data_IF_246774880058
#
_entry.id   IF_246774880058
#
_cell.length_a   1.000
_cell.length_b   1.000
_cell.length_c   1.000
_cell.angle_alpha   90.00
_cell.angle_beta   90.00
_cell.angle_gamma   90.00
#
_symmetry.space_group_name_H-M   'P 1'
#
loop_
_entity.id
_entity.type
_entity.pdbx_description
1 polymer ?
#
# COMPACT_ATOMS: atom_id res chain seq x y z
N UNK A 1 -2.81 8.88 6.58
CA UNK A 1 -2.98 8.18 5.91
C UNK A 1 -4.56 7.62 6.03
N UNK A 2 -5.24 7.58 5.32
CA UNK A 2 -6.91 6.15 5.72
C UNK A 2 -6.83 5.27 5.23
N UNK A 3 -6.88 4.49 5.55
CA UNK A 3 -7.17 2.95 4.82
C UNK A 3 -8.34 2.27 3.97
N UNK A 4 -8.42 2.90 2.60
CA UNK A 4 -9.43 2.39 1.92
C UNK A 4 -10.33 0.92 2.01
N UNK A 5 -9.24 -0.36 2.35
CA UNK A 5 -9.51 -1.51 2.45
C UNK A 5 -8.68 -2.23 3.25
N UNK A 6 -9.29 -1.90 4.16
CA UNK A 6 -8.42 -2.39 5.47
C UNK A 6 -8.28 -4.26 5.59
N UNK A 7 -9.74 -5.00 5.31
CA UNK A 7 -9.48 -6.31 4.96
C UNK A 7 -8.68 -6.83 4.17
N UNK A 8 -8.22 -6.11 3.10
CA UNK A 8 -7.25 -6.06 1.86
C UNK A 8 -6.03 -7.59 2.30
N UNK A 9 -5.82 -8.14 1.64
CA UNK A 9 -5.05 -9.69 1.88
C UNK A 9 -3.73 -8.76 1.77
N UNK A 10 -3.37 -7.60 1.22
CA UNK A 10 -2.34 -6.75 0.78
C UNK A 10 -1.65 -5.86 2.51
N UNK A 11 -3.10 -5.69 3.30
CA UNK A 11 -2.99 -5.27 4.65
C UNK A 11 -2.56 -6.39 5.67
N UNK A 12 -3.44 -7.59 5.15
CA UNK A 12 -3.57 -8.57 6.24
C UNK A 12 -2.20 -9.79 6.35
N UNK A 13 -1.82 -10.02 5.23
CA UNK A 13 -0.90 -10.81 5.06
C UNK A 13 0.41 -11.11 4.24
N UNK A 14 1.31 -11.25 4.59
CA UNK A 14 1.74 -12.01 5.68
C UNK A 14 1.68 -11.52 7.53
N UNK A 15 1.74 -10.17 7.18
CA UNK A 15 1.74 -9.45 8.48
C UNK A 15 0.30 -8.57 8.31
N UNK A 16 -0.26 -8.75 9.84
CA UNK A 16 -1.58 -8.10 9.93
C UNK A 16 -0.76 -6.74 10.27
N UNK A 17 -0.86 -5.53 9.18
CA UNK A 17 -0.89 -4.43 9.67
C UNK A 17 -1.69 -3.46 10.55
N UNK A 18 -1.54 -2.42 10.78
CA UNK A 18 -2.26 -1.57 12.01
C UNK A 18 -1.65 -0.46 11.70
N UNK A 19 -2.52 0.85 12.34
CA UNK A 19 -1.80 2.10 12.30
C UNK A 19 -1.02 2.26 12.69
N UNK A 20 -0.54 2.06 13.50
CA UNK A 20 1.32 1.66 14.13
C UNK A 20 1.55 1.58 12.81
N UNK A 21 2.16 0.76 12.12
CA UNK A 21 2.87 0.37 11.07
C UNK A 21 3.37 1.79 9.92
N UNK A 22 2.17 2.72 10.41
CA UNK A 22 2.76 4.66 9.65
C UNK A 22 3.18 4.89 10.50
N UNK A 23 3.52 4.73 11.34
CA UNK A 23 4.06 5.67 12.33
C UNK A 23 6.03 5.75 12.14
N UNK A 24 6.29 6.76 12.56
CA UNK A 24 8.20 7.14 12.22
C UNK A 24 8.54 6.46 11.11
N UNK A 25 7.64 6.77 9.65
CA UNK A 25 7.61 7.11 8.24
C UNK A 25 8.45 8.85 8.53
N UNK A 26 9.43 8.98 7.57
CA UNK A 26 10.20 9.81 7.16
C UNK A 26 9.95 10.41 6.01
N UNK A 27 10.47 12.16 5.81
CA UNK A 27 9.59 12.95 5.12
C UNK A 27 9.65 12.62 3.38
N UNK A 28 8.42 13.17 3.16
CA UNK A 28 7.74 12.77 2.04
C UNK A 28 7.02 11.01 1.86
N UNK A 29 5.94 10.97 1.69
CA UNK A 29 5.11 9.53 2.07
C UNK A 29 4.87 8.98 0.39
N UNK A 30 5.00 9.42 -0.42
CA UNK A 30 4.82 9.21 -1.69
C UNK A 30 4.66 10.17 -2.95
N UNK A 31 5.23 9.76 -4.36
CA UNK A 31 5.15 10.91 -5.38
C UNK A 31 4.69 10.23 -6.50
N UNK A 32 4.07 11.07 -7.51
CA UNK A 32 3.22 10.45 -8.66
C UNK A 32 1.78 9.39 -8.61
N UNK A 33 1.41 10.20 -7.69
CA UNK A 33 0.09 9.97 -7.57
C UNK A 33 -0.39 9.03 -8.67
N UNK A 34 -0.95 8.01 -8.97
CA UNK A 34 -1.98 7.40 -9.98
C UNK A 34 -3.42 8.37 -9.89
N UNK A 35 -3.87 8.75 -11.46
CA UNK A 35 -5.06 8.99 -11.63
C UNK A 35 -5.91 8.27 -12.20
N UNK A 36 -7.00 8.36 -12.48
CA UNK A 36 -8.21 7.54 -13.79
C UNK A 36 -8.03 6.34 -13.59
N UNK A 37 -7.48 5.47 -12.35
CA UNK A 37 -7.55 3.95 -12.42
C UNK A 37 -8.68 3.18 -12.78
N UNK A 38 -7.98 2.17 -13.62
CA UNK A 38 -9.50 1.50 -13.74
C UNK A 38 -10.28 0.50 -12.41
N UNK A 39 -11.39 -0.06 -12.41
CA UNK A 39 -12.61 -0.16 -11.52
C UNK A 39 -11.91 -1.69 -10.48
N UNK A 40 -10.79 -2.22 -11.98
CA UNK A 40 -10.30 -3.61 -11.29
C UNK A 40 -9.28 -3.43 -10.44
N UNK A 41 -8.76 -2.55 -9.99
CA UNK A 41 -7.70 -2.18 -9.39
C UNK A 41 -8.16 -1.60 -7.67
N UNK A 42 -7.69 -2.30 -6.62
CA UNK A 42 -7.84 -2.38 -5.49
C UNK A 42 -7.10 -0.94 -5.17
N UNK A 43 -7.26 0.17 -4.54
CA UNK A 43 -7.00 1.14 -4.41
C UNK A 43 -6.71 0.71 -2.52
N UNK A 44 -5.89 0.80 -1.85
CA UNK A 44 -5.27 0.69 -0.14
C UNK A 44 -5.42 1.87 0.61
N UNK A 45 -4.85 3.27 0.28
CA UNK A 45 -4.53 4.33 0.84
C UNK A 45 -5.51 5.58 0.35
N UNK A 46 -5.90 6.26 1.03
CA UNK A 46 -6.28 7.80 0.87
C UNK A 46 -5.29 8.66 1.66
N UNK A 47 -4.59 9.64 1.30
CA UNK A 47 -3.49 10.78 1.85
C UNK A 47 -3.88 12.05 1.38
N UNK A 48 -3.46 12.91 1.82
CA UNK A 48 -3.80 14.61 1.08
C UNK A 48 -2.66 15.39 2.03
N UNK A 49 -1.85 16.24 1.73
CA UNK A 49 -0.61 17.55 2.44
C UNK A 49 -2.06 18.19 2.70
N UNK A 50 -1.50 18.72 3.58
CA UNK A 50 -1.89 20.18 4.66
C UNK A 50 -2.63 21.07 3.48
N UNK A 51 -4.12 21.01 3.28
CA UNK A 51 -4.60 21.98 2.53
C UNK A 51 -4.59 21.42 1.14
N UNK A 52 -4.34 20.45 0.67
CA UNK A 52 -4.97 19.83 -0.36
C UNK A 52 -6.20 18.63 -0.41
N UNK A 53 -6.45 18.08 -1.80
CA UNK A 53 -7.50 17.50 -1.74
C UNK A 53 -7.06 15.82 -1.09
N UNK A 54 -8.03 14.86 -1.28
CA UNK A 54 -7.57 13.62 -0.77
C UNK A 54 -7.43 12.92 -2.58
N UNK A 55 -5.80 11.94 -2.34
CA UNK A 55 -5.56 11.24 -3.60
C UNK A 55 -5.33 9.62 -3.25
N UNK A 56 -5.95 8.91 -3.81
CA UNK A 56 -6.11 7.72 -3.47
C UNK A 56 -5.47 6.97 -3.99
N UNK A 57 -4.69 7.36 -5.43
CA UNK A 57 -3.52 6.61 -6.09
C UNK A 57 -2.59 5.75 -5.99
N UNK A 58 -2.06 6.14 -4.52
CA UNK A 58 -0.84 5.62 -3.79
C UNK A 58 -0.46 4.44 -3.91
N UNK A 59 -0.88 3.54 -3.89
CA UNK A 59 -0.79 2.12 -4.29
C UNK A 59 -2.18 1.18 -4.61
N UNK A 60 -2.17 0.61 -5.71
CA UNK A 60 -3.05 -0.05 -6.31
C UNK A 60 -2.88 -1.48 -6.51
N UNK A 61 -3.55 -2.22 -6.60
CA UNK A 61 -3.42 -3.57 -6.55
C UNK A 61 -4.38 -4.23 -7.13
N UNK A 62 -3.83 -5.05 -8.22
CA UNK A 62 -5.31 -6.06 -9.34
C UNK A 62 -4.60 -7.65 -9.46
N UNK A 63 -5.50 -8.95 -8.92
CA UNK A 63 -5.10 -9.29 -9.48
C UNK A 63 -5.01 -9.89 -11.07
N UNK A 64 -4.02 -10.17 -11.39
CA UNK A 64 -3.28 -10.71 -13.19
C UNK A 64 -3.03 -11.96 -13.20
N UNK A 65 -3.55 -12.51 -14.10
CA UNK A 65 -3.52 -14.17 -14.39
C UNK A 65 -2.92 -15.13 -13.26
N UNK A 66 -1.53 -15.62 -12.89
CA UNK A 66 -1.47 -16.70 -11.56
C UNK A 66 -1.35 -15.75 -9.98
N UNK A 67 -1.03 -14.28 -10.11
CA UNK A 67 -0.24 -13.47 -9.44
C UNK A 67 -1.15 -11.74 -9.26
N UNK A 68 -0.67 -10.98 -8.89
CA UNK A 68 -0.73 -10.02 -8.45
C UNK A 68 -0.08 -8.39 -9.04
N UNK A 69 -0.77 -7.39 -9.53
CA UNK A 69 -0.07 -6.40 -10.12
C UNK A 69 0.10 -5.60 -8.87
N UNK A 70 1.26 -5.06 -8.64
CA UNK A 70 1.37 -3.47 -7.50
C UNK A 70 2.18 -2.64 -8.25
N UNK A 71 0.98 -1.50 -7.85
CA UNK A 71 2.10 -0.48 -8.04
C UNK A 71 1.93 0.99 -7.08
N UNK A 72 3.06 1.20 -6.85
CA UNK A 72 3.16 1.92 -5.56
C UNK A 72 3.79 3.67 -5.49
N UNK A 73 3.32 4.26 -5.46
CA UNK A 73 3.64 5.79 -5.16
C UNK A 73 4.54 5.64 -4.09
N UNK A 74 4.39 5.13 -2.98
CA UNK A 74 5.33 5.08 -1.29
C UNK A 74 6.81 5.11 -1.94
N UNK A 75 7.26 5.92 -1.00
CA UNK A 75 8.99 6.44 -1.03
C UNK A 75 9.86 5.16 -0.39
N UNK A 76 9.27 4.05 -0.41
CA UNK A 76 10.13 2.94 -0.09
C UNK A 76 11.57 2.93 -0.04
N UNK A 77 12.06 3.99 -0.94
CA UNK A 77 13.26 4.15 -1.32
C UNK A 77 13.81 4.71 -0.26
N UNK A 78 13.62 5.40 0.25
CA UNK A 78 13.45 6.11 2.18
C UNK A 78 13.04 5.71 3.00
N UNK A 79 11.96 4.66 3.05
CA UNK A 79 11.74 4.36 4.56
C UNK A 79 12.34 2.92 4.45
N UNK A 80 12.49 2.07 3.62
CA UNK A 80 13.21 0.77 3.88
C UNK A 80 14.85 1.18 4.21
N UNK A 81 15.90 2.50 3.38
CA UNK A 81 17.18 2.26 4.06
C UNK A 81 16.60 3.06 5.71
N UNK A 82 15.80 3.50 6.22
CA UNK A 82 15.47 4.28 6.94
C UNK A 82 15.58 3.39 8.05
N UNK A 83 14.97 1.76 7.68
CA UNK A 83 14.71 0.89 8.93
C UNK A 83 13.24 1.02 9.57
N UNK A 84 12.56 1.70 8.82
CA UNK A 84 10.75 1.98 9.15
C UNK A 84 10.37 0.55 8.86
N UNK A 85 9.92 0.40 10.49
CA UNK A 85 9.61 -1.89 10.43
C UNK A 85 8.38 -1.77 9.52
N UNK A 86 7.27 -1.07 9.71
CA UNK A 86 6.11 -1.23 9.22
C UNK A 86 6.18 -0.96 7.75
N UNK A 87 7.16 0.36 6.82
CA UNK A 87 7.58 0.02 5.61
C UNK A 87 7.84 -1.55 5.41
N UNK A 88 8.57 -2.09 5.85
CA UNK A 88 8.78 -3.64 5.98
C UNK A 88 7.51 -4.54 5.84
N UNK A 89 6.98 -4.57 6.70
CA UNK A 89 5.71 -5.67 6.85
C UNK A 89 5.17 -4.83 5.26
N UNK A 90 4.84 -3.71 4.85
CA UNK A 90 3.91 -3.49 3.85
C UNK A 90 4.79 -4.15 2.56
N UNK A 91 5.30 -3.56 2.34
CA UNK A 91 6.09 -4.02 1.34
C UNK A 91 6.35 -5.68 0.96
N UNK A 92 6.40 -6.59 1.99
CA UNK A 92 6.57 -8.15 2.19
C UNK A 92 5.06 -7.93 2.31
N UNK A 93 4.22 -7.90 2.24
CA UNK A 93 2.54 -8.12 1.97
C UNK A 93 2.19 -7.75 0.47
N UNK A 94 2.87 -6.67 -0.27
CA UNK A 94 2.68 -6.39 -1.44
C UNK A 94 3.58 -7.04 -2.39
N UNK A 95 4.66 -8.04 -1.97
CA UNK A 95 4.83 -9.23 -2.45
C UNK A 95 4.78 -10.45 -2.41
N UNK A 96 3.92 -10.86 -1.04
CA UNK A 96 3.76 -11.74 -1.05
C UNK A 96 2.05 -12.06 -1.72
N UNK A 97 2.17 -13.66 -2.08
CA UNK A 97 0.92 -14.25 -2.82
C UNK A 97 -0.17 -15.00 -1.44
N UNK A 98 -1.25 -14.10 -1.11
CA UNK A 98 -1.85 -14.92 0.00
C UNK A 98 -1.58 -16.54 -0.10
N UNK A 99 -2.20 -17.34 0.68
CA UNK A 99 -2.36 -18.59 0.63
C UNK A 99 -4.34 -19.00 0.24
N UNK A 100 -4.23 -18.68 -1.05
CA UNK A 100 -5.49 -19.05 -1.80
C UNK A 100 -6.33 -20.08 -0.69
N UNK A 101 -7.40 -19.50 0.18
CA UNK A 101 -7.82 -20.94 0.58
C UNK A 101 -8.28 -21.65 -0.77
N UNK A 102 -7.68 -22.93 -0.91
CA UNK A 102 -8.20 -23.46 -2.67
C UNK A 102 -9.41 -23.98 -2.03
N UNK A 103 -10.14 -23.23 -3.46
CA UNK A 103 -11.42 -23.33 -3.72
C UNK A 103 -11.39 -24.73 -4.76
#
# INVERSE_FOLDING_TARGET
MKWLLPGDPSMQYPNKLTPLDFDGWIQERGLYFTGDVDSHYRKLFEMHDKGSGPLDGSTIVCDYGKGKYVYSSLDFFRELPAGVPGAFRLFVNLLAKPATADK
#
